data_IF_313526984603
#
_entry.id   IF_313526984603
#
_cell.length_a   1.000
_cell.length_b   1.000
_cell.length_c   1.000
_cell.angle_alpha   90.00
_cell.angle_beta   90.00
_cell.angle_gamma   90.00
#
_symmetry.space_group_name_H-M   'P 1'
#
loop_
_entity.id
_entity.type
_entity.pdbx_description
1 polymer ?
#
# COMPACT_ATOMS: atom_id res chain seq x y z
N UNK A 1 7.59 -30.13 25.54
CA UNK A 1 7.01 -31.16 26.43
C UNK A 1 7.85 -32.10 25.98
N UNK A 2 9.21 -32.75 26.77
CA UNK A 2 9.32 -34.08 26.35
C UNK A 2 8.80 -35.32 27.33
N UNK A 3 8.78 -36.26 26.55
CA UNK A 3 7.58 -37.31 26.73
C UNK A 3 7.35 -37.61 28.43
N UNK A 4 6.44 -37.43 28.48
CA UNK A 4 5.14 -38.34 29.61
C UNK A 4 4.15 -38.38 29.28
N UNK A 5 3.74 -39.98 28.62
CA UNK A 5 2.33 -40.79 28.47
C UNK A 5 1.15 -39.46 27.97
N UNK A 6 0.33 -40.53 26.90
CA UNK A 6 -0.80 -40.00 25.87
C UNK A 6 -1.85 -39.80 26.83
N UNK A 7 -2.21 -39.25 27.64
CA UNK A 7 -3.73 -38.99 28.22
C UNK A 7 -3.82 -37.89 29.13
N UNK A 8 -3.19 -36.32 28.43
CA UNK A 8 -3.26 -35.27 28.73
C UNK A 8 -3.61 -34.17 28.23
N UNK A 9 -4.13 -34.40 26.23
CA UNK A 9 -3.77 -33.96 25.53
C UNK A 9 -5.37 -32.31 25.79
N UNK A 10 -5.75 -31.84 26.26
CA UNK A 10 -7.23 -31.65 26.27
C UNK A 10 -6.55 -30.13 27.25
N UNK A 11 -5.60 -29.83 28.01
CA UNK A 11 -5.16 -28.77 28.75
C UNK A 11 -3.86 -28.08 28.44
N UNK A 12 -3.34 -27.93 27.14
CA UNK A 12 -2.44 -27.21 26.68
C UNK A 12 -2.84 -26.45 25.72
N UNK A 13 -4.35 -26.49 25.01
CA UNK A 13 -4.81 -25.68 23.96
C UNK A 13 -5.57 -24.18 24.33
N UNK A 14 -5.73 -24.14 25.85
CA UNK A 14 -6.79 -22.96 26.27
C UNK A 14 -5.92 -22.35 27.09
N UNK A 15 -4.53 -22.03 26.51
CA UNK A 15 -3.68 -20.71 27.19
C UNK A 15 -2.84 -19.51 26.33
N UNK A 16 -3.68 -19.30 25.26
CA UNK A 16 -3.49 -18.51 23.97
C UNK A 16 -4.22 -17.52 23.81
N UNK A 17 -5.11 -17.17 24.58
CA UNK A 17 -6.30 -16.00 24.00
C UNK A 17 -6.49 -15.15 25.16
N UNK A 18 -5.55 -15.04 26.14
CA UNK A 18 -5.84 -13.67 27.06
C UNK A 18 -4.78 -13.09 27.28
N UNK A 19 -3.55 -12.89 26.23
CA UNK A 19 -2.65 -11.62 26.46
C UNK A 19 -2.22 -10.59 25.37
N UNK A 20 -3.77 -10.79 24.21
CA UNK A 20 -4.33 -10.01 23.57
C UNK A 20 -4.77 -8.61 23.81
N UNK A 21 -5.80 -8.63 25.31
CA UNK A 21 -6.26 -7.42 25.42
C UNK A 21 -5.59 -6.52 26.98
N UNK A 22 -4.12 -7.19 27.32
CA UNK A 22 -3.67 -6.34 28.47
C UNK A 22 -2.35 -5.36 27.70
N UNK A 23 -2.53 -5.18 26.85
CA UNK A 23 -1.65 -4.42 26.11
C UNK A 23 -2.21 -3.12 25.73
N UNK A 24 -3.22 -2.71 26.03
CA UNK A 24 -3.99 -1.79 25.33
C UNK A 24 -4.14 -0.65 26.45
N UNK A 25 -3.61 -0.56 27.66
CA UNK A 25 -3.73 0.81 29.21
C UNK A 25 -2.85 1.29 29.27
N UNK A 26 -1.58 0.83 28.98
CA UNK A 26 -0.65 2.07 29.82
C UNK A 26 0.65 2.69 28.65
N UNK A 27 0.19 3.66 28.15
CA UNK A 27 1.26 4.77 28.49
C UNK A 27 0.45 6.37 28.57
N UNK A 28 0.87 6.93 29.72
CA UNK A 28 0.32 8.19 30.18
C UNK A 28 1.41 8.40 31.29
N UNK A 29 1.95 9.36 31.12
CA UNK A 29 3.01 10.23 31.77
C UNK A 29 2.87 11.30 31.55
N UNK A 30 2.43 12.72 32.30
CA UNK A 30 2.53 13.88 31.99
C UNK A 30 3.73 14.11 33.04
N UNK A 31 4.34 15.61 33.16
CA UNK A 31 4.78 16.84 33.37
C UNK A 31 5.79 17.68 32.90
N UNK A 32 5.82 18.68 33.07
CA UNK A 32 5.15 20.33 33.50
C UNK A 32 5.91 21.15 33.42
N UNK A 33 5.46 22.68 32.83
CA UNK A 33 6.60 23.43 33.09
C UNK A 33 6.15 24.29 31.11
N UNK A 34 6.19 26.15 31.70
CA UNK A 34 5.60 26.67 33.07
C UNK A 34 4.83 27.71 32.41
N UNK A 35 4.44 28.28 33.14
CA UNK A 35 3.43 29.88 32.85
C UNK A 35 4.51 31.18 33.24
N UNK A 36 4.08 31.63 32.20
CA UNK A 36 4.75 33.53 32.09
C UNK A 36 3.55 34.26 31.54
N UNK A 37 2.93 35.08 31.50
CA UNK A 37 2.14 36.19 31.16
C UNK A 37 2.11 37.11 32.70
N UNK A 38 1.99 38.54 31.94
CA UNK A 38 1.22 39.42 31.43
C UNK A 38 2.74 40.33 31.24
N UNK A 39 2.32 41.24 30.08
CA UNK A 39 1.66 42.51 30.19
C UNK A 39 1.99 43.27 28.66
N UNK A 40 0.89 43.73 27.82
CA UNK A 40 0.69 45.10 27.39
C UNK A 40 1.22 45.60 25.92
N UNK A 41 0.47 45.17 25.14
CA UNK A 41 0.59 47.09 24.20
C UNK A 41 1.09 46.70 22.88
N UNK A 42 0.44 46.79 21.98
CA UNK A 42 0.79 47.23 20.70
C UNK A 42 0.44 46.88 19.31
N UNK A 43 -0.78 47.18 18.71
CA UNK A 43 -1.11 46.99 17.23
C UNK A 43 0.11 47.26 16.07
N UNK A 44 0.06 46.03 15.11
CA UNK A 44 0.89 46.70 14.10
C UNK A 44 -0.49 46.62 12.86
N UNK A 45 -0.95 47.94 12.55
CA UNK A 45 -1.98 47.25 11.73
C UNK A 45 -1.87 46.19 10.89
N UNK A 46 -2.71 46.26 9.84
CA UNK A 46 -3.61 44.95 8.78
C UNK A 46 -2.36 45.75 7.55
N UNK A 47 -1.60 45.48 6.92
CA UNK A 47 -0.48 45.95 6.07
C UNK A 47 -0.69 44.47 5.71
N UNK A 48 -2.55 43.85 5.05
CA UNK A 48 -3.14 43.36 4.11
C UNK A 48 -2.75 43.97 3.11
N UNK A 49 -1.51 44.26 2.03
CA UNK A 49 -2.03 44.28 1.30
C UNK A 49 -3.19 43.50 -0.16
N UNK A 50 -3.48 44.19 -0.76
CA UNK A 50 -5.08 43.53 -1.27
C UNK A 50 -4.36 42.71 -2.04
N UNK A 51 -4.87 41.15 -1.75
CA UNK A 51 -5.04 39.87 -2.18
C UNK A 51 -6.37 40.20 -3.88
N UNK A 52 -4.90 40.38 -4.85
CA UNK A 52 -6.02 41.07 -6.23
C UNK A 52 -6.98 39.46 -5.95
N UNK A 53 -8.29 40.01 -6.21
CA UNK A 53 -9.44 38.72 -6.33
C UNK A 53 -9.51 38.60 -8.12
N UNK A 54 -9.03 38.37 -8.40
CA UNK A 54 -8.92 37.43 -10.09
C UNK A 54 -7.40 36.26 -10.07
N UNK A 55 -7.66 35.55 -9.27
CA UNK A 55 -6.71 34.22 -9.55
C UNK A 55 -7.29 32.90 -8.52
N UNK A 56 -7.60 31.90 -9.20
CA UNK A 56 -8.03 30.92 -8.73
C UNK A 56 -6.92 30.33 -7.97
N UNK A 57 -7.02 29.57 -7.06
CA UNK A 57 -6.28 29.16 -5.73
C UNK A 57 -5.58 27.99 -6.89
N UNK A 58 -4.22 27.70 -6.90
CA UNK A 58 -3.36 27.12 -7.53
C UNK A 58 -3.19 25.23 -7.02
N UNK A 59 -3.84 24.38 -7.59
CA UNK A 59 -4.23 23.26 -7.09
C UNK A 59 -2.79 22.52 -6.71
N UNK A 60 -2.94 21.30 -5.89
CA UNK A 60 -1.96 20.69 -5.64
C UNK A 60 -1.86 19.12 -5.92
N UNK A 61 -1.11 18.31 -6.55
CA UNK A 61 -0.97 16.90 -7.40
C UNK A 61 0.04 16.40 -6.43
N UNK A 62 -1.10 15.48 -6.23
CA UNK A 62 -0.61 13.84 -5.36
C UNK A 62 -0.39 12.68 -6.02
N UNK A 63 -0.10 11.80 -5.30
CA UNK A 63 -0.03 10.38 -5.97
C UNK A 63 -0.63 9.28 -4.70
N UNK A 64 -1.88 8.50 -4.77
CA UNK A 64 -2.31 7.75 -3.62
C UNK A 64 -1.43 6.75 -3.13
N UNK A 65 -0.61 6.29 -4.00
CA UNK A 65 -0.06 4.96 -3.20
C UNK A 65 1.41 5.23 -3.57
N UNK A 66 1.44 6.70 -3.64
CA UNK A 66 3.59 7.27 -3.72
C UNK A 66 3.73 7.41 -5.72
N UNK A 67 4.44 7.73 -5.68
CA UNK A 67 5.15 8.05 -7.17
C UNK A 67 6.12 7.47 -7.54
N UNK A 68 6.72 6.04 -6.83
CA UNK A 68 7.63 5.34 -7.66
C UNK A 68 6.84 3.75 -7.23
N UNK A 69 6.27 3.14 -8.69
CA UNK A 69 5.45 2.43 -9.27
C UNK A 69 5.73 1.49 -9.79
N UNK A 70 5.45 -0.36 -9.52
CA UNK A 70 6.11 -0.94 -10.50
C UNK A 70 5.49 -1.41 -11.76
N UNK A 71 5.84 -1.66 -12.63
CA UNK A 71 5.45 -1.83 -13.96
C UNK A 71 4.17 -3.22 -13.96
N UNK A 72 3.33 -3.12 -14.42
CA UNK A 72 1.47 -3.59 -14.35
C UNK A 72 1.36 -3.20 -13.22
N UNK A 73 1.50 -2.65 -11.84
CA UNK A 73 0.73 -1.87 -10.86
C UNK A 73 -0.37 -0.86 -11.27
N UNK A 74 -1.49 -0.42 -10.29
CA UNK A 74 -2.26 0.49 -10.30
C UNK A 74 -1.56 1.73 -9.35
N UNK A 75 -2.14 3.12 -10.09
CA UNK A 75 -1.73 4.03 -9.24
C UNK A 75 -3.04 5.36 -9.72
N UNK A 76 -3.26 5.98 -8.26
CA UNK A 76 -4.10 7.34 -8.51
C UNK A 76 -3.34 8.20 -8.67
N UNK A 77 -3.42 9.10 -9.42
CA UNK A 77 -2.66 11.04 -9.53
C UNK A 77 -4.32 11.76 -8.76
N UNK A 78 -4.23 12.18 -7.85
CA UNK A 78 -5.28 12.86 -7.63
C UNK A 78 -4.76 14.61 -7.43
N UNK A 79 -5.73 15.31 -8.00
CA UNK A 79 -5.50 16.86 -8.28
C UNK A 79 -6.52 17.42 -7.03
N UNK A 80 -6.30 18.26 -6.22
CA UNK A 80 -6.76 19.25 -5.19
C UNK A 80 -7.02 20.26 -5.47
N UNK A 81 -8.26 20.99 -5.14
CA UNK A 81 -8.33 22.55 -5.77
C UNK A 81 -9.76 22.70 -5.24
N UNK A 82 -10.23 24.00 -5.97
CA UNK A 82 -11.65 24.94 -5.35
C UNK A 82 -12.46 23.45 -5.75
N UNK A 83 -13.47 23.62 -4.54
CA UNK A 83 -15.02 23.34 -4.62
C UNK A 83 -15.66 23.64 -5.75
N UNK A 84 -15.53 24.72 -6.48
CA UNK A 84 -15.93 25.03 -7.42
C UNK A 84 -15.29 24.56 -8.92
N UNK A 85 -14.79 23.90 -9.02
CA UNK A 85 -14.15 23.22 -10.29
C UNK A 85 -14.87 22.22 -10.79
N UNK A 86 -15.29 22.38 -12.05
CA UNK A 86 -16.11 21.85 -13.17
C UNK A 86 -15.66 20.65 -13.81
N UNK A 87 -14.11 20.93 -14.39
CA UNK A 87 -13.15 20.03 -14.91
C UNK A 87 -12.08 19.80 -14.65
N UNK A 88 -11.12 18.75 -14.76
CA UNK A 88 -10.20 18.69 -14.27
C UNK A 88 -9.11 18.17 -15.27
N UNK A 89 -7.58 18.49 -15.67
CA UNK A 89 -7.13 18.30 -16.55
C UNK A 89 -5.63 17.64 -15.81
N UNK A 90 -5.09 16.84 -16.38
CA UNK A 90 -3.91 16.28 -16.14
C UNK A 90 -2.86 16.53 -17.12
N UNK A 91 -1.93 17.40 -17.21
CA UNK A 91 -0.92 17.36 -18.18
C UNK A 91 0.15 16.61 -17.93
N UNK A 92 0.91 16.21 -18.77
CA UNK A 92 2.56 14.90 -19.05
C UNK A 92 3.54 16.10 -19.91
N UNK A 93 4.77 16.25 -19.08
CA UNK A 93 5.87 16.69 -19.76
C UNK A 93 6.26 15.85 -20.88
N UNK A 94 6.33 16.00 -22.48
CA UNK A 94 7.04 15.15 -23.14
C UNK A 94 8.15 16.00 -23.90
N UNK A 95 8.70 15.90 -25.07
CA UNK A 95 9.58 16.22 -25.85
C UNK A 95 9.27 17.96 -26.43
N UNK A 96 8.16 18.51 -26.48
CA UNK A 96 8.20 19.40 -26.99
C UNK A 96 7.40 20.48 -25.90
N UNK A 97 7.01 19.83 -24.47
CA UNK A 97 6.20 20.31 -23.86
C UNK A 97 5.42 20.15 -23.21
N UNK A 98 4.64 20.36 -22.19
CA UNK A 98 3.44 20.05 -21.31
C UNK A 98 2.51 19.85 -22.41
N UNK A 99 1.84 18.56 -22.67
CA UNK A 99 0.27 17.89 -23.30
C UNK A 99 -0.39 17.18 -22.54
N UNK A 100 -2.04 17.44 -22.64
CA UNK A 100 -2.74 17.16 -22.40
C UNK A 100 -3.06 15.69 -21.93
N UNK A 101 -3.09 14.87 -20.92
CA UNK A 101 -3.18 12.83 -20.68
C UNK A 101 -4.13 12.82 -20.55
N UNK A 102 -4.99 13.48 -19.48
CA UNK A 102 -6.22 12.79 -19.35
C UNK A 102 -7.19 14.11 -18.39
N UNK A 103 -8.53 14.01 -18.82
CA UNK A 103 -9.82 14.87 -18.52
C UNK A 103 -10.48 14.48 -18.04
N UNK A 104 -11.04 14.99 -16.79
CA UNK A 104 -12.07 14.36 -15.61
C UNK A 104 -13.32 15.97 -15.92
N UNK A 105 -14.43 15.52 -16.25
CA UNK A 105 -15.29 16.81 -16.05
C UNK A 105 -16.06 16.13 -14.96
N UNK A 106 -15.71 16.26 -13.57
CA UNK A 106 -16.28 16.03 -12.12
C UNK A 106 -16.37 17.09 -11.23
N UNK A 107 -17.50 17.93 -11.33
CA UNK A 107 -17.65 18.80 -9.93
C UNK A 107 -17.30 18.74 -8.71
N UNK A 108 -16.53 19.35 -7.90
CA UNK A 108 -15.98 19.23 -6.24
C UNK A 108 -14.68 19.90 -6.38
N UNK A 109 -14.11 19.22 -5.46
CA UNK A 109 -12.56 19.67 -4.73
C UNK A 109 -11.66 18.89 -5.17
N UNK A 110 -11.77 17.48 -5.83
CA UNK A 110 -10.50 16.71 -6.10
C UNK A 110 -10.85 15.76 -7.49
N UNK A 111 -9.93 16.07 -8.82
CA UNK A 111 -9.78 15.43 -9.84
C UNK A 111 -9.24 14.27 -9.30
N UNK A 112 -9.50 12.53 -9.76
CA UNK A 112 -9.07 11.66 -9.95
C UNK A 112 -8.21 11.17 -11.22
N UNK A 113 -7.24 10.91 -11.23
CA UNK A 113 -6.67 10.23 -12.61
C UNK A 113 -5.83 8.64 -12.47
N UNK A 114 -6.88 7.65 -12.72
CA UNK A 114 -6.19 6.73 -12.55
C UNK A 114 -5.89 5.70 -13.74
N UNK A 115 -4.37 5.24 -13.76
CA UNK A 115 -3.42 4.33 -14.14
C UNK A 115 -3.74 2.82 -13.53
N UNK A 116 -4.53 2.28 -14.04
CA UNK A 116 -4.42 0.54 -13.85
C UNK A 116 -3.41 -0.05 -14.00
N UNK A 117 -2.74 0.26 -15.06
CA UNK A 117 -1.58 -0.85 -14.79
C UNK A 117 -0.51 0.47 -16.01
N UNK A 118 0.66 0.53 -14.63
CA UNK A 118 1.48 1.78 -15.22
C UNK A 118 2.38 0.90 -16.30
N UNK A 119 2.76 1.56 -17.01
CA UNK A 119 4.03 1.19 -18.27
C UNK A 119 4.97 2.40 -18.33
N UNK A 120 6.49 1.58 -18.70
CA UNK A 120 7.50 2.76 -18.86
C UNK A 120 6.91 3.93 -19.99
N UNK A 121 6.15 3.92 -20.69
CA UNK A 121 5.53 5.00 -21.57
C UNK A 121 4.86 6.41 -20.26
N UNK A 122 4.58 5.33 -19.01
CA UNK A 122 3.45 6.32 -18.13
C UNK A 122 4.49 6.83 -17.23
N UNK A 123 5.87 6.30 -17.18
CA UNK A 123 6.84 7.28 -16.36
C UNK A 123 6.73 8.68 -16.62
N UNK A 124 7.05 9.96 -15.98
CA UNK A 124 7.57 10.77 -16.43
C UNK A 124 6.53 12.47 -15.25
N UNK A 125 7.10 13.55 -15.65
CA UNK A 125 6.41 14.36 -14.69
C UNK A 125 4.80 15.07 -15.05
N UNK A 126 4.15 15.06 -14.16
CA UNK A 126 2.67 15.67 -14.12
C UNK A 126 2.54 16.51 -13.35
N UNK A 127 1.97 17.46 -14.28
CA UNK A 127 0.75 18.62 -13.66
C UNK A 127 -0.52 18.52 -13.73
N UNK A 128 -1.28 19.12 -13.06
CA UNK A 128 -2.54 19.32 -12.96
C UNK A 128 -3.10 20.82 -12.91
N UNK A 129 -4.11 21.30 -13.33
CA UNK A 129 -5.18 22.14 -13.38
C UNK A 129 -6.57 21.98 -13.18
N UNK A 130 -7.29 23.27 -13.32
CA UNK A 130 -8.99 22.64 -13.50
C UNK A 130 -9.58 23.90 -13.98
N UNK A 131 -10.61 23.65 -14.43
CA UNK A 131 -11.22 24.82 -14.95
C UNK A 131 -12.88 24.94 -13.84
N UNK A 132 -12.91 26.42 -13.48
CA UNK A 132 -14.40 26.76 -12.91
C UNK A 132 -15.19 27.01 -13.48
N UNK A 133 -16.29 27.06 -12.66
CA UNK A 133 -17.92 27.06 -13.31
C UNK A 133 -17.61 28.32 -14.25
N UNK A 134 -17.34 29.49 -13.83
CA UNK A 134 -17.06 30.97 -14.39
C UNK A 134 -16.10 30.10 -16.15
N UNK A 135 -15.86 29.40 -16.29
CA UNK A 135 -14.95 29.27 -17.19
C UNK A 135 -13.49 29.20 -17.92
N UNK A 136 -13.39 29.92 -15.99
CA UNK A 136 -11.39 30.66 -16.09
C UNK A 136 -10.84 29.16 -15.78
N UNK A 137 -9.30 28.96 -16.44
CA UNK A 137 -8.21 28.22 -15.69
C UNK A 137 -7.90 28.73 -15.08
N UNK A 138 -7.55 27.51 -13.54
CA UNK A 138 -6.82 27.70 -12.76
C UNK A 138 -5.14 27.79 -13.33
N UNK A 139 -4.11 28.40 -12.34
CA UNK A 139 -2.84 28.03 -12.07
C UNK A 139 -2.25 26.43 -12.64
N UNK A 140 -1.19 26.22 -12.85
CA UNK A 140 -1.22 24.45 -12.83
C UNK A 140 -0.40 24.25 -11.50
N UNK A 141 -0.38 23.25 -11.28
CA UNK A 141 0.13 22.58 -10.17
C UNK A 141 1.76 22.32 -9.99
N UNK A 142 2.11 22.66 -8.84
CA UNK A 142 3.94 21.61 -8.63
C UNK A 142 3.83 20.25 -9.39
N UNK A 143 5.00 19.91 -9.95
CA UNK A 143 5.33 19.13 -10.97
C UNK A 143 5.08 17.69 -9.69
N UNK A 144 5.16 16.85 -10.64
CA UNK A 144 5.00 15.21 -9.71
C UNK A 144 5.31 14.36 -11.02
N UNK A 145 6.96 13.78 -10.78
CA UNK A 145 7.55 12.96 -11.10
C UNK A 145 7.07 11.46 -10.96
N UNK A 146 6.15 10.62 -11.71
CA UNK A 146 5.95 9.18 -11.71
C UNK A 146 7.18 8.81 -12.19
N UNK A 147 7.72 8.01 -11.30
CA UNK A 147 8.67 6.91 -11.35
C UNK A 147 8.07 5.31 -11.66
N UNK A 148 8.11 4.70 -12.74
CA UNK A 148 7.72 3.05 -13.16
C UNK A 148 9.34 2.70 -12.66
N UNK A 149 9.17 1.51 -11.59
CA UNK A 149 10.04 0.24 -11.91
C UNK A 149 10.14 -0.95 -11.99
N UNK A 150 10.87 -1.84 -12.56
CA UNK A 150 10.29 -2.90 -13.43
C UNK A 150 9.90 -3.37 -12.06
N UNK A 151 8.87 -4.31 -11.92
CA UNK A 151 8.71 -5.12 -11.83
C UNK A 151 9.44 -6.35 -11.23
N UNK A 152 10.38 -6.62 -10.34
CA UNK A 152 11.14 -7.49 -10.00
C UNK A 152 9.97 -8.51 -9.80
N UNK A 153 10.27 -9.57 -10.18
CA UNK A 153 8.91 -10.62 -9.93
C UNK A 153 8.74 -11.35 -8.29
N UNK A 154 8.09 -10.74 -7.78
CA UNK A 154 7.61 -10.69 -6.16
C UNK A 154 6.41 -12.17 -6.04
N UNK A 155 5.77 -11.90 -6.99
CA UNK A 155 4.46 -12.88 -6.73
C UNK A 155 4.77 -14.46 -7.51
N UNK A 156 5.53 -14.43 -8.37
CA UNK A 156 5.92 -16.14 -8.38
C UNK A 156 6.46 -16.90 -8.02
N UNK A 157 7.89 -16.02 -7.00
CA UNK A 157 8.68 -17.02 -6.14
C UNK A 157 7.64 -17.62 -5.41
N UNK A 158 6.67 -17.09 -4.84
CA UNK A 158 5.83 -17.43 -3.36
C UNK A 158 4.80 -18.25 -4.13
N UNK A 159 4.46 -18.29 -5.14
CA UNK A 159 3.36 -19.15 -5.37
C UNK A 159 4.16 -20.58 -5.91
N UNK A 160 4.91 -20.33 -6.70
CA UNK A 160 5.86 -21.50 -7.22
C UNK A 160 6.66 -22.26 -6.29
N UNK A 161 7.15 -21.34 -4.70
CA UNK A 161 7.32 -22.15 -3.86
C UNK A 161 6.34 -23.19 -3.06
N UNK A 162 5.37 -22.33 -2.59
CA UNK A 162 4.50 -23.16 -2.20
C UNK A 162 4.00 -24.42 -3.00
N UNK A 163 3.96 -24.13 -4.20
CA UNK A 163 3.75 -25.49 -5.10
C UNK A 163 5.01 -26.59 -4.86
N UNK A 164 6.15 -26.38 -4.92
CA UNK A 164 7.21 -26.93 -4.93
C UNK A 164 7.59 -27.76 -3.89
N UNK A 165 6.83 -27.01 -1.97
CA UNK A 165 6.78 -27.61 -1.27
C UNK A 165 5.82 -28.34 -1.16
N UNK A 166 4.45 -27.91 -1.56
CA UNK A 166 3.42 -29.34 -1.40
C UNK A 166 3.89 -30.48 -2.08
N UNK A 167 4.37 -30.05 -3.34
CA UNK A 167 4.85 -31.52 -4.17
C UNK A 167 6.09 -32.46 -3.58
N UNK A 168 7.08 -31.93 -2.90
CA UNK A 168 8.24 -32.67 -1.97
C UNK A 168 7.05 -32.88 -0.42
N UNK A 169 6.39 -32.64 -0.08
CA UNK A 169 5.93 -33.08 1.04
C UNK A 169 5.29 -34.24 0.59
N UNK A 170 4.12 -34.26 -0.54
CA UNK A 170 3.69 -35.38 -1.15
C UNK A 170 4.73 -36.52 -1.14
N UNK A 171 5.90 -36.03 -1.81
CA UNK A 171 6.65 -37.01 -2.55
C UNK A 171 7.39 -37.99 -1.37
N UNK A 172 7.80 -36.82 -0.38
CA UNK A 172 8.20 -37.42 0.93
C UNK A 172 6.99 -38.74 1.68
N UNK A 173 6.25 -38.31 2.20
CA UNK A 173 5.30 -39.06 2.42
C UNK A 173 4.94 -40.75 1.94
N UNK A 174 5.00 -40.59 0.26
CA UNK A 174 4.83 -41.40 -0.84
C UNK A 174 5.92 -42.43 -0.30
N UNK A 175 7.04 -41.70 -0.09
CA UNK A 175 8.44 -42.64 -0.19
C UNK A 175 8.25 -43.37 1.46
N UNK A 176 8.15 -42.65 2.06
CA UNK A 176 8.04 -43.44 3.19
C UNK A 176 6.96 -44.66 3.54
N UNK A 177 5.57 -44.53 2.62
CA UNK A 177 4.74 -45.50 2.65
C UNK A 177 5.24 -46.79 2.24
N UNK A 178 5.86 -46.23 1.00
CA UNK A 178 7.00 -47.43 0.22
C UNK A 178 7.50 -48.55 0.66
N UNK A 179 8.45 -47.27 1.75
CA UNK A 179 9.70 -47.77 2.20
C UNK A 179 8.73 -48.95 3.43
N UNK A 180 7.79 -48.52 3.85
CA UNK A 180 7.41 -49.03 5.24
C UNK A 180 6.91 -50.90 4.50
N UNK A 181 5.95 -50.47 3.82
CA UNK A 181 5.40 -51.64 2.88
C UNK A 181 6.83 -52.30 2.02
N UNK A 182 7.58 -51.86 1.94
CA UNK A 182 9.06 -52.88 1.25
C UNK A 182 9.35 -53.51 2.36
N UNK A 183 10.04 -52.93 3.49
CA UNK A 183 10.48 -53.74 4.82
C UNK A 183 8.95 -54.69 5.35
N UNK A 184 8.08 -54.48 5.27
CA UNK A 184 6.82 -55.53 5.76
C UNK A 184 7.47 -56.70 4.42
N UNK A 185 7.15 -56.39 3.49
CA UNK A 185 7.17 -57.35 2.45
C UNK A 185 8.44 -58.61 2.67
N UNK A 186 9.55 -57.85 3.07
CA UNK A 186 10.93 -58.43 3.68
C UNK A 186 10.56 -59.48 4.80
N UNK A 187 10.22 -59.58 6.21
CA UNK A 187 9.35 -59.66 7.37
C UNK A 187 8.78 -60.95 7.16
N UNK A 188 8.51 -61.38 6.57
CA UNK A 188 7.47 -62.06 5.93
C UNK A 188 8.01 -63.78 6.39
N UNK A 189 8.26 -64.50 7.68
CA UNK A 189 8.55 -65.82 7.62
C UNK A 189 8.49 -66.67 6.68
N UNK A 190 9.42 -67.57 5.92
CA UNK A 190 9.06 -68.64 5.47
C UNK A 190 8.93 -70.14 6.31
N UNK A 191 7.31 -70.32 6.47
CA UNK A 191 7.19 -71.54 6.72
C UNK A 191 8.46 -72.73 6.99
N UNK A 192 8.95 -72.84 8.09
CA UNK A 192 9.75 -74.44 8.12
C UNK A 192 9.37 -75.44 7.15
N UNK A 193 10.48 -75.92 6.28
CA UNK A 193 10.20 -77.25 5.63
C UNK A 193 10.34 -78.36 6.93
N UNK A 194 9.36 -78.07 7.94
CA UNK A 194 9.49 -80.07 8.79
C UNK A 194 9.15 -81.03 8.15
N UNK A 195 9.48 -82.28 7.44
CA UNK A 195 10.07 -83.32 7.88
C UNK A 195 9.89 -84.67 7.68
#
# INVERSE_FOLDING_TARGET
CKDVSATRLRSCLHRELEEVWAGLTVYREGTRGGGGVPTEGGSPGPNSSPSLPDRLPKPSLRAENGSVVPRGRNVTLRCRGSWEAEEWRLEKRGGSGWSETKTVRQAGNEGEFSFPSVTSHDAGTYRCLYRHSSSWWSERSDPLELVVTDAAAQDYTVGNLVRLTLAGLVLVLLGVLLAEHWKSSREQPIPGVLG
#
